data_IF_872830450974
#
_entry.id   IF_872830450974
#
_cell.length_a   1.000
_cell.length_b   1.000
_cell.length_c   1.000
_cell.angle_alpha   90.00
_cell.angle_beta   90.00
_cell.angle_gamma   90.00
#
_symmetry.space_group_name_H-M   'P 1'
#
loop_
_entity.id
_entity.type
_entity.pdbx_description
1 polymer ?
#
# COMPACT_ATOMS: atom_id res chain seq x y z
N UNK A 1 84.90 35.33 39.34
CA UNK A 1 84.86 36.31 38.50
C UNK A 1 83.40 37.16 38.23
N UNK A 2 84.19 38.35 38.93
CA UNK A 2 84.13 39.76 38.58
C UNK A 2 82.69 40.26 37.92
N UNK A 3 82.31 41.05 38.80
CA UNK A 3 82.62 42.80 38.83
C UNK A 3 81.95 42.79 37.63
N UNK A 4 80.83 44.34 37.75
CA UNK A 4 80.73 45.55 37.47
C UNK A 4 79.80 45.98 37.61
N UNK A 5 80.19 47.81 38.33
CA UNK A 5 78.97 48.46 38.67
C UNK A 5 78.18 48.77 37.43
N UNK A 6 76.81 49.23 37.58
CA UNK A 6 76.71 50.54 36.92
C UNK A 6 75.63 51.59 37.74
N UNK A 7 75.38 52.85 38.08
CA UNK A 7 75.04 53.68 38.80
C UNK A 7 73.26 54.16 38.14
N UNK A 8 73.02 54.42 39.25
CA UNK A 8 71.66 55.51 39.31
C UNK A 8 71.49 56.12 38.47
N UNK A 9 70.40 56.51 38.76
CA UNK A 9 69.57 57.28 38.31
C UNK A 9 67.79 57.28 38.40
N UNK A 10 67.62 58.42 39.96
CA UNK A 10 66.49 58.90 40.68
C UNK A 10 65.68 59.84 39.53
N UNK A 11 64.39 59.46 39.54
CA UNK A 11 63.49 60.38 39.36
C UNK A 11 62.19 59.98 40.22
N UNK A 12 61.77 60.52 41.04
CA UNK A 12 60.53 60.14 42.37
C UNK A 12 59.04 60.41 41.19
N UNK A 13 58.74 59.41 41.22
CA UNK A 13 57.18 59.93 41.50
C UNK A 13 56.47 59.59 42.23
N UNK A 14 56.08 60.43 42.84
CA UNK A 14 54.89 60.97 44.02
C UNK A 14 53.77 60.09 43.76
N UNK A 15 53.59 59.25 43.76
CA UNK A 15 52.39 58.28 44.40
C UNK A 15 51.21 59.41 45.20
N UNK A 16 50.28 60.10 45.31
CA UNK A 16 49.16 60.72 45.34
C UNK A 16 48.83 59.58 46.26
N UNK A 17 48.52 59.59 46.96
CA UNK A 17 47.61 58.44 48.16
C UNK A 17 46.28 58.88 47.51
N UNK A 18 45.95 57.91 47.06
CA UNK A 18 44.19 57.75 46.64
C UNK A 18 43.48 57.70 47.85
N UNK A 19 42.27 58.75 48.46
CA UNK A 19 41.60 58.35 49.57
C UNK A 19 41.30 57.13 49.95
N UNK A 20 41.33 56.28 51.26
CA UNK A 20 40.85 55.46 51.18
C UNK A 20 39.48 55.12 51.00
N UNK A 21 38.47 56.25 50.85
CA UNK A 21 37.44 56.84 50.71
C UNK A 21 36.92 55.93 49.15
N UNK A 22 37.86 56.78 48.32
CA UNK A 22 37.02 56.47 46.78
C UNK A 22 37.34 54.58 46.83
N UNK A 23 38.37 53.99 47.21
CA UNK A 23 38.25 52.53 47.20
C UNK A 23 37.18 51.94 47.98
N UNK A 24 36.67 52.44 48.93
CA UNK A 24 35.37 52.64 49.37
C UNK A 24 34.25 52.15 48.75
N UNK A 25 33.87 53.93 48.45
CA UNK A 25 32.84 54.14 47.48
C UNK A 25 32.34 53.59 45.56
N UNK A 26 33.88 53.11 45.16
CA UNK A 26 34.29 52.23 43.94
C UNK A 26 33.40 50.44 44.16
N UNK A 27 34.59 50.06 45.28
CA UNK A 27 33.87 48.55 45.70
C UNK A 27 32.71 48.42 46.09
N UNK A 28 31.67 49.28 47.02
CA UNK A 28 30.13 49.30 47.17
C UNK A 28 29.64 49.60 45.66
N UNK A 29 30.26 50.14 45.09
CA UNK A 29 29.26 50.67 43.42
C UNK A 29 29.54 49.20 42.49
N UNK A 30 30.11 48.67 42.70
CA UNK A 30 30.91 47.57 42.00
C UNK A 30 30.26 46.27 42.70
N UNK A 31 30.18 45.81 44.05
CA UNK A 31 28.96 45.33 44.53
C UNK A 31 27.39 45.18 43.94
N UNK A 32 27.12 46.94 44.35
CA UNK A 32 25.45 47.17 44.05
C UNK A 32 25.36 46.98 42.28
N UNK A 33 26.27 46.86 41.59
CA UNK A 33 26.01 46.65 40.28
C UNK A 33 25.97 44.86 39.73
N UNK A 34 26.64 44.35 40.64
CA UNK A 34 27.19 43.21 40.78
C UNK A 34 25.74 42.07 41.23
N UNK A 35 24.57 42.69 42.25
CA UNK A 35 23.45 42.56 43.17
C UNK A 35 22.21 42.70 42.05
N UNK A 36 21.95 43.99 41.09
CA UNK A 36 21.57 43.89 40.17
C UNK A 36 21.37 42.93 38.85
N UNK A 37 22.41 42.87 38.76
CA UNK A 37 22.56 41.33 37.65
C UNK A 37 21.97 39.99 37.91
N UNK A 38 20.18 40.00 38.33
CA UNK A 38 19.51 38.87 38.56
C UNK A 38 19.00 39.17 36.93
N UNK A 39 19.40 38.40 36.14
CA UNK A 39 19.09 37.80 34.86
C UNK A 39 18.01 36.94 35.08
N UNK A 40 16.78 37.24 34.91
CA UNK A 40 15.66 36.10 34.55
C UNK A 40 16.04 35.54 33.54
N UNK A 41 17.00 34.22 34.15
CA UNK A 41 16.90 33.32 32.91
C UNK A 41 15.77 32.80 32.59
N UNK A 42 15.22 33.87 31.35
CA UNK A 42 13.42 33.01 30.73
C UNK A 42 14.21 31.60 30.26
N UNK A 43 14.08 30.23 30.85
CA UNK A 43 14.29 29.41 29.98
C UNK A 43 13.36 29.78 28.76
N UNK A 44 13.72 29.08 27.61
CA UNK A 44 12.85 29.45 26.36
C UNK A 44 11.73 28.10 26.93
N UNK A 45 10.39 29.07 26.83
CA UNK A 45 9.20 28.23 27.27
C UNK A 45 9.06 27.50 26.44
N UNK A 46 9.52 25.87 26.51
CA UNK A 46 9.47 25.24 25.07
C UNK A 46 8.30 24.43 25.43
N UNK A 47 7.35 25.57 24.64
CA UNK A 47 5.41 25.35 24.59
C UNK A 47 5.11 24.07 24.12
N UNK A 48 6.46 23.72 22.58
CA UNK A 48 5.99 23.02 21.11
C UNK A 48 6.19 21.94 22.02
N UNK A 49 7.96 21.80 22.82
CA UNK A 49 7.70 20.05 23.05
C UNK A 49 7.25 19.62 24.01
N UNK A 50 6.29 20.60 24.69
CA UNK A 50 5.41 19.66 25.36
C UNK A 50 3.79 18.76 25.65
N UNK A 51 3.79 19.76 23.53
CA UNK A 51 2.33 19.39 23.36
C UNK A 51 2.12 18.70 22.00
N UNK A 52 1.71 17.81 21.86
CA UNK A 52 1.27 16.89 20.70
C UNK A 52 0.63 18.33 19.47
N UNK A 53 1.66 18.48 18.51
CA UNK A 53 1.25 19.02 17.18
C UNK A 53 0.81 18.31 16.32
N UNK A 54 1.02 17.31 15.93
CA UNK A 54 0.86 16.57 14.94
C UNK A 54 -0.93 16.07 14.64
N UNK A 55 -1.52 16.24 13.65
CA UNK A 55 -2.66 16.08 13.53
C UNK A 55 -3.21 14.49 13.30
N UNK A 56 -4.16 14.05 13.48
CA UNK A 56 -4.59 13.20 13.46
C UNK A 56 -4.34 11.90 11.88
N UNK A 57 -3.52 11.32 11.25
CA UNK A 57 -3.73 10.68 10.03
C UNK A 57 -4.51 9.63 9.74
N UNK A 58 -4.98 9.96 8.71
CA UNK A 58 -6.27 8.72 8.74
C UNK A 58 -5.03 8.03 7.39
N UNK A 59 -5.30 6.64 8.06
CA UNK A 59 -4.56 4.90 7.97
C UNK A 59 -5.69 4.37 7.09
N UNK A 60 -7.20 4.30 6.90
CA UNK A 60 -7.96 3.80 6.42
C UNK A 60 -9.10 3.95 6.26
N UNK A 61 -10.02 3.70 4.73
CA UNK A 61 -11.29 4.27 4.88
C UNK A 61 -11.68 3.23 3.96
N UNK A 62 -12.86 2.59 4.78
CA UNK A 62 -13.51 1.22 3.89
C UNK A 62 -14.89 1.32 4.32
N UNK A 63 -16.02 0.92 2.92
CA UNK A 63 -17.56 0.36 3.44
C UNK A 63 -17.55 -0.75 4.09
N UNK A 64 -17.72 -0.68 5.25
CA UNK A 64 -18.70 -2.05 5.95
C UNK A 64 -19.86 -2.78 5.63
N UNK A 65 -20.81 -1.34 4.94
CA UNK A 65 -22.01 -2.23 4.64
C UNK A 65 -22.60 -0.98 3.48
N UNK A 66 -23.73 -1.01 3.25
CA UNK A 66 -24.88 -0.08 1.92
C UNK A 66 -24.71 1.38 2.69
N UNK A 67 -24.59 1.53 3.94
CA UNK A 67 -24.61 3.03 4.46
C UNK A 67 -23.94 3.29 5.57
N UNK A 68 -22.34 2.37 5.39
CA UNK A 68 -22.09 2.32 7.08
C UNK A 68 -19.91 2.43 6.43
N UNK A 69 -19.23 3.48 6.41
CA UNK A 69 -17.91 3.74 6.32
C UNK A 69 -16.98 3.78 7.79
N UNK A 70 -16.03 2.92 7.78
CA UNK A 70 -15.09 2.68 8.54
C UNK A 70 -13.98 3.68 8.38
N UNK A 71 -13.84 4.63 9.31
CA UNK A 71 -12.37 5.32 9.35
C UNK A 71 -11.16 5.02 10.07
N UNK A 72 -10.08 4.70 9.91
CA UNK A 72 -9.40 4.47 11.10
C UNK A 72 -7.88 5.67 11.43
N UNK A 73 -7.73 5.60 12.02
CA UNK A 73 -6.79 6.88 12.22
C UNK A 73 -5.71 6.37 12.88
N UNK A 74 -4.30 7.31 12.96
CA UNK A 74 -3.08 7.17 13.28
C UNK A 74 -2.70 6.80 15.14
N UNK A 75 -4.08 7.98 15.93
CA UNK A 75 -3.89 8.51 17.04
C UNK A 75 -5.45 8.53 17.37
N UNK A 76 -5.70 8.78 18.30
CA UNK A 76 -6.89 8.18 19.67
C UNK A 76 -7.84 9.86 18.94
N UNK A 77 -9.00 9.87 18.18
CA UNK A 77 -9.77 10.54 18.20
C UNK A 77 -11.18 10.46 18.50
N UNK A 78 -11.85 11.56 18.77
CA UNK A 78 -13.40 11.39 19.80
C UNK A 78 -14.75 11.92 18.50
N UNK A 79 -15.40 10.70 18.24
CA UNK A 79 -16.41 10.85 17.34
C UNK A 79 -17.92 12.06 17.61
N UNK A 80 -17.42 12.91 18.92
CA UNK A 80 -17.99 13.90 18.94
C UNK A 80 -18.01 15.03 18.29
N UNK A 81 -16.07 15.23 17.95
CA UNK A 81 -15.89 16.35 17.12
C UNK A 81 -15.71 15.92 15.65
N UNK A 82 -15.96 14.44 14.98
CA UNK A 82 -15.88 14.47 13.97
C UNK A 82 -17.01 14.83 13.09
N UNK A 83 -17.04 15.12 12.00
CA UNK A 83 -18.09 15.68 11.14
C UNK A 83 -18.13 14.97 9.66
N UNK A 84 -18.94 13.84 9.06
CA UNK A 84 -18.63 13.38 7.98
C UNK A 84 -19.87 13.63 6.95
N UNK A 85 -19.34 13.79 5.83
CA UNK A 85 -20.13 13.81 4.86
C UNK A 85 -20.20 12.86 3.46
N UNK A 86 -20.99 12.28 2.97
CA UNK A 86 -20.32 11.65 1.58
C UNK A 86 -21.51 12.31 0.37
N UNK A 87 -21.00 12.49 -0.74
CA UNK A 87 -21.45 13.71 -2.26
C UNK A 87 -21.80 14.82 -1.78
N UNK A 88 -21.45 15.30 -0.37
CA UNK A 88 -21.87 16.63 0.09
C UNK A 88 -23.11 16.39 1.02
N UNK A 89 -23.52 15.11 1.11
CA UNK A 89 -24.70 15.31 2.15
C UNK A 89 -24.04 14.64 3.47
N UNK A 90 -24.70 14.96 4.82
CA UNK A 90 -23.86 14.81 6.67
C UNK A 90 -24.56 13.60 6.66
N UNK A 91 -23.54 12.60 7.45
CA UNK A 91 -23.90 11.28 7.78
C UNK A 91 -24.83 11.88 8.69
N UNK A 92 -26.35 10.66 8.70
CA UNK A 92 -27.21 10.73 10.11
C UNK A 92 -26.16 10.50 11.36
N UNK A 93 -25.32 9.88 11.92
CA UNK A 93 -24.84 9.62 12.93
C UNK A 93 -22.83 9.48 12.46
N UNK A 94 -22.10 9.81 13.44
CA UNK A 94 -21.11 9.06 13.44
C UNK A 94 -20.71 8.66 14.94
N UNK A 95 -20.29 7.48 15.14
CA UNK A 95 -19.84 6.55 16.28
C UNK A 95 -18.80 6.27 16.68
N UNK A 96 -18.58 6.16 17.92
CA UNK A 96 -16.83 5.36 18.14
C UNK A 96 -16.96 4.35 18.17
N UNK A 97 -15.79 3.67 17.54
CA UNK A 97 -16.29 1.55 17.64
C UNK A 97 -14.65 1.28 18.81
N UNK A 98 -13.50 2.22 18.25
CA UNK A 98 -12.24 2.20 19.31
C UNK A 98 -11.70 3.11 19.43
N UNK A 99 -10.83 3.17 20.24
CA UNK A 99 -10.24 4.73 20.53
C UNK A 99 -9.47 5.53 19.15
N UNK A 100 -8.89 4.85 17.91
CA UNK A 100 -8.84 5.16 16.48
C UNK A 100 -9.91 4.91 15.37
N UNK A 101 -10.80 4.66 15.84
CA UNK A 101 -11.66 4.19 14.64
C UNK A 101 -13.49 4.61 15.18
N UNK A 102 -13.84 5.23 14.26
CA UNK A 102 -15.10 5.84 13.68
C UNK A 102 -15.79 5.02 12.69
N UNK A 103 -17.12 5.16 13.01
CA UNK A 103 -18.01 4.66 12.00
C UNK A 103 -19.00 5.38 11.83
N UNK A 104 -18.88 6.50 10.59
CA UNK A 104 -19.83 7.38 10.04
C UNK A 104 -21.63 6.34 9.45
N UNK A 105 -22.65 6.69 9.52
CA UNK A 105 -23.75 6.34 9.11
C UNK A 105 -24.54 7.21 8.39
N UNK A 106 -24.40 6.75 6.87
CA UNK A 106 -24.62 7.64 5.64
C UNK A 106 -26.27 7.43 5.63
N UNK A 107 -26.72 8.95 5.02
CA UNK A 107 -27.97 8.52 4.30
C UNK A 107 -28.12 8.22 3.06
N UNK A 108 -27.06 8.26 2.24
CA UNK A 108 -26.83 8.13 1.01
C UNK A 108 -26.58 6.70 0.58
N UNK A 109 -26.98 6.07 0.53
CA UNK A 109 -26.36 4.63 -0.08
C UNK A 109 -25.19 4.33 -1.02
N UNK A 110 -24.05 3.96 -0.21
CA UNK A 110 -23.34 3.58 -1.25
C UNK A 110 -23.44 2.24 -2.24
N UNK A 111 -23.37 2.34 -3.54
CA UNK A 111 -23.65 1.42 -4.43
C UNK A 111 -22.15 0.62 -4.49
N UNK A 112 -22.64 -1.05 -4.38
CA UNK A 112 -21.37 -1.68 -4.64
C UNK A 112 -20.75 -1.37 -6.11
N UNK A 113 -19.18 -1.81 -6.35
CA UNK A 113 -18.60 -0.94 -7.39
C UNK A 113 -18.63 -0.17 -7.66
N UNK A 114 -19.02 0.87 -7.41
CA UNK A 114 -19.53 2.26 -7.24
C UNK A 114 -18.27 3.30 -6.89
N UNK A 115 -17.49 4.15 -7.23
CA UNK A 115 -16.75 5.01 -6.45
C UNK A 115 -17.80 6.07 -5.80
N UNK A 116 -17.44 6.67 -4.89
CA UNK A 116 -18.12 7.79 -3.72
C UNK A 116 -17.19 8.75 -3.05
N UNK A 117 -17.45 9.94 -2.68
CA UNK A 117 -16.47 10.97 -2.25
C UNK A 117 -16.81 10.99 -0.71
N UNK A 118 -15.54 10.74 0.04
CA UNK A 118 -16.50 11.32 1.65
C UNK A 118 -14.97 12.46 1.98
N UNK A 119 -16.05 13.32 2.58
CA UNK A 119 -15.27 14.37 3.28
C UNK A 119 -15.51 14.42 4.43
N UNK A 120 -14.03 14.94 5.49
CA UNK A 120 -14.77 14.86 7.26
C UNK A 120 -13.40 15.48 7.60
N UNK A 121 -14.13 16.17 9.12
CA UNK A 121 -13.13 16.81 9.81
C UNK A 121 -13.21 15.74 11.21
N UNK A 122 -12.18 16.02 11.40
CA UNK A 122 -11.67 14.93 12.89
C UNK A 122 -10.39 15.81 13.71
N UNK A 123 -10.71 15.94 14.84
CA UNK A 123 -9.82 16.63 15.84
C UNK A 123 -9.27 15.38 16.73
N UNK A 124 -8.06 15.46 17.22
CA UNK A 124 -7.77 14.52 18.76
C UNK A 124 -7.52 15.06 19.98
N UNK A 125 -7.36 14.39 20.85
CA UNK A 125 -7.48 14.81 22.13
C UNK A 125 -6.59 16.01 22.63
N UNK A 126 -5.56 16.88 21.73
CA UNK A 126 -4.39 17.73 21.91
C UNK A 126 -5.38 18.71 21.10
N UNK A 127 -6.50 18.72 20.21
CA UNK A 127 -7.04 19.40 19.48
C UNK A 127 -6.67 19.58 18.19
N UNK A 128 -5.36 18.89 17.99
CA UNK A 128 -5.19 18.89 16.33
C UNK A 128 -6.01 18.71 15.23
N UNK A 129 -6.64 19.38 14.13
CA UNK A 129 -7.58 18.74 13.08
C UNK A 129 -6.84 18.53 11.85
N UNK A 130 -7.42 17.04 11.58
CA UNK A 130 -7.46 16.67 9.88
C UNK A 130 -8.68 17.21 9.12
N UNK A 131 -8.68 17.52 7.80
CA UNK A 131 -9.70 17.59 7.12
C UNK A 131 -8.98 17.21 5.66
N UNK A 132 -9.73 16.04 5.27
CA UNK A 132 -9.64 15.40 3.99
C UNK A 132 -11.00 14.84 3.29
N UNK A 133 -10.57 14.34 2.12
CA UNK A 133 -11.26 14.44 0.94
C UNK A 133 -10.76 13.46 0.12
N UNK A 134 -11.82 11.75 0.28
CA UNK A 134 -11.02 10.69 0.15
C UNK A 134 -12.13 10.24 -0.64
N UNK A 135 -11.43 8.92 -2.05
CA UNK A 135 -12.88 7.95 -2.73
C UNK A 135 -12.63 6.77 -1.51
N UNK A 136 -13.92 6.35 -1.62
CA UNK A 136 -14.36 5.08 -1.01
C UNK A 136 -15.20 4.29 -2.17
N UNK A 137 -15.16 3.07 -1.96
CA UNK A 137 -15.76 2.07 -2.72
C UNK A 137 -17.00 1.59 -2.14
N UNK A 138 -18.56 1.34 -2.93
CA UNK A 138 -19.66 0.82 -2.05
C UNK A 138 -18.79 -0.56 -1.62
N UNK A 139 -19.85 -1.08 -0.59
CA UNK A 139 -19.85 -2.37 -0.14
C UNK A 139 -20.28 -3.72 -1.00
N UNK A 140 -19.87 -4.49 -1.30
CA UNK A 140 -20.33 -5.70 -1.92
C UNK A 140 -21.03 -6.92 -0.85
N UNK A 141 -21.96 -6.83 -0.07
CA UNK A 141 -22.04 -7.70 0.43
C UNK A 141 -22.47 -9.18 -0.29
N UNK A 142 -22.70 -9.41 -1.15
CA UNK A 142 -23.05 -10.66 -2.14
C UNK A 142 -22.08 -10.74 -3.22
N UNK A 143 -20.54 -10.51 -2.87
CA UNK A 143 -19.35 -10.88 -3.64
C UNK A 143 -19.48 -12.31 -4.25
N UNK A 144 -19.11 -12.22 -5.78
CA UNK A 144 -18.76 -13.74 -6.28
C UNK A 144 -17.43 -14.20 -5.52
N UNK A 145 -17.20 -15.52 -5.33
CA UNK A 145 -16.37 -15.58 -5.26
C UNK A 145 -15.24 -16.25 -6.20
N UNK A 146 -13.92 -16.11 -6.78
CA UNK A 146 -13.24 -16.32 -8.11
C UNK A 146 -12.27 -16.38 -7.76
N UNK A 147 -11.31 -17.38 -8.71
CA UNK A 147 -10.43 -17.75 -9.02
C UNK A 147 -9.59 -17.66 -10.35
N UNK A 148 -8.36 -17.35 -10.31
CA UNK A 148 -7.43 -16.69 -11.64
C UNK A 148 -6.91 -18.88 -12.01
N UNK A 149 -7.34 -19.27 -13.07
CA UNK A 149 -7.09 -20.48 -13.69
C UNK A 149 -6.67 -20.24 -15.03
N UNK A 150 -6.20 -19.33 -15.93
CA UNK A 150 -5.27 -19.18 -16.99
C UNK A 150 -4.75 -18.37 -17.37
N UNK A 151 -3.77 -17.47 -17.99
CA UNK A 151 -3.40 -16.61 -17.96
C UNK A 151 -2.28 -16.53 -18.97
N UNK A 152 -1.85 -15.77 -19.99
CA UNK A 152 -0.42 -15.79 -21.05
C UNK A 152 0.21 -13.93 -20.81
N UNK A 153 1.11 -14.38 -20.67
CA UNK A 153 1.86 -13.15 -20.29
C UNK A 153 2.88 -12.52 -21.52
N UNK A 154 3.08 -13.06 -22.86
CA UNK A 154 4.06 -12.90 -24.01
C UNK A 154 2.79 -13.02 -25.18
N UNK A 155 1.96 -11.80 -24.86
CA UNK A 155 1.18 -11.76 -26.23
C UNK A 155 1.32 -10.90 -27.24
N UNK A 156 0.76 -10.79 -28.38
CA UNK A 156 0.14 -10.43 -29.86
C UNK A 156 -0.73 -9.96 -30.35
N UNK A 157 -0.85 -9.34 -31.25
CA UNK A 157 -2.53 -9.01 -31.37
C UNK A 157 -3.07 -9.70 -31.51
N UNK A 158 -2.93 -11.36 -32.12
CA UNK A 158 -3.37 -12.41 -32.69
C UNK A 158 -3.88 -13.20 -30.84
N UNK A 159 -2.98 -13.62 -30.26
CA UNK A 159 -3.05 -13.67 -28.70
C UNK A 159 -2.98 -12.98 -27.74
N UNK A 160 -3.44 -12.15 -27.58
CA UNK A 160 -3.50 -10.72 -26.27
C UNK A 160 -3.43 -11.64 -24.95
N UNK A 161 -2.34 -11.00 -24.26
CA UNK A 161 -2.25 -11.31 -22.83
C UNK A 161 -3.71 -11.06 -21.97
N UNK A 162 -3.79 -12.10 -21.77
CA UNK A 162 -5.19 -11.78 -21.06
C UNK A 162 -5.42 -13.42 -19.95
N UNK A 163 -6.44 -13.09 -18.91
CA UNK A 163 -6.39 -14.18 -17.67
C UNK A 163 -7.75 -14.32 -17.49
N UNK A 164 -8.19 -15.69 -17.39
CA UNK A 164 -9.02 -16.39 -17.23
C UNK A 164 -9.34 -16.37 -15.57
N UNK A 165 -10.83 -16.37 -15.25
CA UNK A 165 -11.12 -16.48 -14.05
C UNK A 165 -12.20 -17.71 -14.02
N UNK A 166 -12.86 -18.29 -12.90
CA UNK A 166 -13.74 -19.26 -12.77
C UNK A 166 -14.09 -18.63 -11.56
N UNK A 167 -16.01 -18.58 -11.55
CA UNK A 167 -17.01 -18.30 -10.66
C UNK A 167 -16.70 -20.12 -9.90
N UNK A 168 -16.47 -19.88 -8.28
CA UNK A 168 -16.23 -21.14 -7.72
C UNK A 168 -17.35 -20.44 -6.23
N UNK A 169 -18.00 -20.03 -6.65
CA UNK A 169 -19.32 -19.10 -5.90
C UNK A 169 -19.93 -18.17 -6.51
N UNK A 170 -21.44 -18.62 -6.91
CA UNK A 170 -22.56 -17.32 -7.43
C UNK A 170 -22.30 -16.27 -6.41
N UNK A 171 -22.46 -15.24 -7.08
CA UNK A 171 -22.48 -13.77 -6.26
C UNK A 171 -22.60 -12.48 -7.32
N UNK A 172 -22.33 -11.52 -7.10
CA UNK A 172 -22.38 -9.77 -7.56
C UNK A 172 -20.77 -9.52 -7.89
N UNK A 173 -20.27 -9.09 -9.09
CA UNK A 173 -18.79 -8.90 -9.76
C UNK A 173 -18.82 -7.42 -9.01
N UNK A 174 -19.35 -6.93 -8.46
CA UNK A 174 -19.56 -5.40 -8.12
C UNK A 174 -18.18 -4.94 -7.34
N UNK A 175 -17.52 -4.18 -7.75
CA UNK A 175 -15.66 -3.80 -7.07
C UNK A 175 -14.92 -5.09 -7.20
N UNK A 176 -14.82 -6.19 -7.69
CA UNK A 176 -14.27 -6.85 -7.47
C UNK A 176 -13.14 -6.35 -8.46
N UNK A 177 -11.75 -7.01 -8.21
CA UNK A 177 -10.97 -6.21 -9.26
C UNK A 177 -9.63 -7.26 -9.47
N UNK A 178 -9.23 -7.16 -10.86
CA UNK A 178 -7.77 -8.24 -10.97
C UNK A 178 -7.35 -7.11 -11.84
N UNK A 179 -5.63 -6.90 -11.20
CA UNK A 179 -4.59 -5.98 -11.00
C UNK A 179 -3.72 -6.88 -11.62
N UNK A 180 -2.62 -6.31 -12.53
CA UNK A 180 -1.04 -6.73 -12.71
C UNK A 180 -0.15 -5.74 -11.55
N UNK A 181 0.03 -6.13 -10.43
CA UNK A 181 0.33 -5.34 -9.46
C UNK A 181 -0.70 -5.84 -8.07
N UNK A 182 0.34 -5.58 -6.75
CA UNK A 182 -0.90 -5.35 -5.83
C UNK A 182 -1.48 -3.85 -5.57
N UNK A 183 -2.81 -3.79 -4.93
CA UNK A 183 -2.88 -2.48 -4.73
C UNK A 183 -2.66 -1.34 -4.34
N UNK A 184 -2.40 -0.27 -5.14
CA UNK A 184 -1.60 1.17 -4.81
C UNK A 184 -0.12 0.87 -5.64
N UNK A 185 0.91 -0.21 -6.16
CA UNK A 185 1.79 -0.68 -7.10
C UNK A 185 0.80 -1.51 -8.04
N UNK A 186 -0.12 -1.30 -8.69
CA UNK A 186 -0.28 -1.83 -10.21
C UNK A 186 0.14 -1.00 -11.33
N UNK A 187 0.59 -1.83 -12.23
CA UNK A 187 0.86 -1.38 -14.04
C UNK A 187 -0.82 -1.40 -14.62
N UNK A 188 -1.68 -2.15 -14.57
CA UNK A 188 -3.11 -1.89 -14.78
C UNK A 188 -3.94 -3.22 -14.09
N UNK A 189 -5.06 -2.90 -14.20
CA UNK A 189 -6.43 -3.28 -13.77
C UNK A 189 -7.20 -3.14 -14.15
N UNK A 190 -8.34 -4.24 -14.19
CA UNK A 190 -9.75 -4.29 -14.29
C UNK A 190 -10.85 -4.48 -13.56
N UNK A 191 -11.73 -3.24 -12.98
CA UNK A 191 -12.64 -3.65 -11.99
C UNK A 191 -13.79 -4.37 -13.10
N UNK A 192 -13.98 -5.21 -12.50
CA UNK A 192 -15.26 -6.15 -13.03
C UNK A 192 -16.86 -5.66 -12.77
N UNK A 193 -17.19 -5.28 -14.30
CA UNK A 193 -18.60 -4.60 -14.10
C UNK A 193 -20.12 -5.73 -13.04
N UNK A 194 -20.39 -4.49 -12.57
CA UNK A 194 -21.19 -5.41 -11.95
C UNK A 194 -22.47 -5.75 -12.40
N UNK A 195 -22.99 -7.21 -11.75
CA UNK A 195 -23.74 -8.28 -12.68
C UNK A 195 -23.57 -9.78 -11.66
N UNK A 196 -24.83 -10.40 -11.52
CA UNK A 196 -25.02 -11.65 -10.74
C UNK A 196 -24.33 -12.78 -11.80
N UNK A 197 -23.62 -13.72 -11.37
CA UNK A 197 -22.86 -14.92 -11.69
C UNK A 197 -23.25 -16.35 -11.40
N UNK A 198 -23.37 -16.91 -12.03
CA UNK A 198 -23.71 -18.36 -11.59
C UNK A 198 -22.37 -18.93 -11.04
N UNK A 199 -22.01 -20.14 -10.22
CA UNK A 199 -20.83 -20.66 -10.61
C UNK A 199 -20.72 -21.81 -11.50
N UNK A 200 -19.01 -21.52 -12.11
CA UNK A 200 -19.10 -22.25 -13.04
C UNK A 200 -19.03 -21.74 -14.51
N UNK A 201 -19.22 -20.47 -14.40
CA UNK A 201 -19.17 -19.25 -15.31
C UNK A 201 -17.33 -18.62 -15.37
N UNK A 202 -17.11 -18.95 -16.60
CA UNK A 202 -15.54 -18.01 -17.12
C UNK A 202 -15.53 -16.53 -17.25
N UNK A 203 -15.14 -15.83 -17.14
CA UNK A 203 -14.74 -14.60 -17.30
C UNK A 203 -13.36 -14.51 -17.74
N UNK A 204 -12.78 -13.65 -19.19
CA UNK A 204 -11.75 -13.49 -19.41
C UNK A 204 -11.36 -12.35 -19.35
N UNK A 205 -10.38 -11.99 -18.93
CA UNK A 205 -9.64 -10.09 -18.67
C UNK A 205 -8.98 -9.96 -19.68
N UNK A 206 -9.30 -9.21 -20.79
CA UNK A 206 -7.69 -8.71 -21.52
C UNK A 206 -6.89 -7.82 -20.99
N UNK A 207 -5.81 -7.92 -21.05
CA UNK A 207 -4.97 -6.91 -20.58
C UNK A 207 -4.33 -6.19 -21.74
N UNK A 208 -4.46 -6.69 -22.64
CA UNK A 208 -3.48 -6.28 -24.44
C UNK A 208 -4.47 -6.23 -25.02
N UNK A 209 -4.99 -5.11 -26.19
CA UNK A 209 -5.57 -4.95 -27.24
C UNK A 209 -5.51 -6.36 -28.24
N UNK A 210 -6.49 -7.13 -28.78
CA UNK A 210 -6.48 -8.22 -29.88
C UNK A 210 -8.37 -8.62 -29.68
N UNK A 211 -8.36 -9.58 -30.55
CA UNK A 211 -9.25 -10.03 -30.77
C UNK A 211 -10.02 -10.76 -30.34
N UNK A 212 -11.28 -11.58 -29.86
CA UNK A 212 -11.75 -12.65 -28.72
C UNK A 212 -12.47 -13.20 -29.27
N UNK A 213 -12.64 -13.59 -30.59
CA UNK A 213 -12.80 -14.78 -31.69
C UNK A 213 -13.18 -16.04 -31.26
N UNK A 214 -12.05 -16.40 -30.66
CA UNK A 214 -11.36 -17.72 -30.12
C UNK A 214 -12.38 -17.95 -28.80
N UNK A 215 -12.56 -16.67 -27.87
CA UNK A 215 -13.60 -17.37 -26.82
C UNK A 215 -14.58 -18.04 -26.98
N UNK A 216 -15.31 -18.54 -26.19
CA UNK A 216 -16.60 -18.68 -26.36
C UNK A 216 -17.78 -18.08 -25.95
N UNK A 217 -19.05 -17.95 -27.30
CA UNK A 217 -19.92 -17.04 -26.65
C UNK A 217 -20.68 -16.63 -25.38
N UNK A 218 -20.63 -17.73 -24.25
CA UNK A 218 -21.45 -17.72 -23.07
C UNK A 218 -20.44 -16.92 -22.03
N UNK A 219 -19.35 -16.78 -22.40
CA UNK A 219 -17.71 -16.49 -21.56
C UNK A 219 -18.14 -15.02 -20.98
N UNK A 220 -17.91 -14.25 -20.03
CA UNK A 220 -17.97 -13.03 -19.79
C UNK A 220 -16.55 -12.63 -20.30
N UNK A 221 -16.81 -11.42 -21.26
CA UNK A 221 -15.42 -10.94 -21.94
C UNK A 221 -15.85 -9.24 -20.65
N UNK A 222 -14.37 -9.14 -20.12
CA UNK A 222 -13.65 -7.93 -19.74
C UNK A 222 -12.40 -7.24 -20.46
N UNK A 223 -12.25 -5.62 -20.09
CA UNK A 223 -10.84 -5.35 -20.73
C UNK A 223 -10.44 -4.61 -19.31
N UNK A 224 -8.92 -4.85 -19.34
CA UNK A 224 -8.35 -4.09 -18.29
C UNK A 224 -8.44 -2.32 -18.69
N UNK A 225 -7.81 -1.12 -17.70
CA UNK A 225 -8.39 0.01 -17.78
C UNK A 225 -7.39 0.47 -19.37
N UNK A 226 -6.30 -0.46 -19.22
CA UNK A 226 -5.19 0.78 -20.17
C UNK A 226 -4.59 -0.09 -21.09
N UNK A 227 -5.00 -1.19 -20.91
CA UNK A 227 -4.59 -2.60 -21.73
C UNK A 227 -3.43 -2.43 -22.35
N UNK A 228 -2.12 -2.66 -21.36
CA UNK A 228 -0.66 -2.24 -21.27
C UNK A 228 -0.10 -3.45 -21.69
N UNK A 229 -0.77 -4.72 -21.58
CA UNK A 229 -0.09 -6.12 -21.58
C UNK A 229 0.11 -6.42 -20.28
N UNK A 230 0.51 -8.05 -19.90
CA UNK A 230 1.10 -7.85 -18.65
C UNK A 230 2.56 -8.28 -18.70
N UNK A 231 3.34 -7.59 -17.63
CA UNK A 231 4.96 -8.19 -17.49
C UNK A 231 5.21 -9.35 -17.54
N UNK A 232 6.38 -9.69 -18.88
CA UNK A 232 6.40 -10.44 -19.73
C UNK A 232 6.92 -11.81 -18.91
N UNK A 233 8.30 -11.55 -17.76
CA UNK A 233 8.78 -12.60 -17.04
C UNK A 233 8.53 -12.75 -16.00
N UNK A 234 8.21 -11.59 -15.09
CA UNK A 234 8.29 -11.53 -13.92
C UNK A 234 7.12 -11.07 -13.39
N UNK A 235 5.77 -11.28 -12.64
CA UNK A 235 5.21 -10.67 -11.91
C UNK A 235 4.18 -10.97 -11.28
N UNK A 236 3.06 -10.15 -10.92
CA UNK A 236 2.25 -10.85 -9.94
C UNK A 236 0.33 -10.48 -10.67
N UNK A 237 -0.17 -11.42 -10.65
CA UNK A 237 -1.47 -11.41 -11.01
C UNK A 237 -2.32 -10.90 -8.78
N UNK A 238 -3.74 -10.19 -9.00
CA UNK A 238 -3.83 -10.05 -7.66
C UNK A 238 -5.41 -9.74 -8.16
N UNK A 239 -6.06 -10.53 -7.36
CA UNK A 239 -7.71 -10.41 -7.68
C UNK A 239 -8.13 -9.79 -6.12
N UNK A 240 -8.56 -8.96 -5.97
CA UNK A 240 -9.32 -8.21 -4.71
C UNK A 240 -10.78 -7.94 -4.66
N UNK A 241 -11.56 -7.85 -3.44
CA UNK A 241 -12.73 -7.96 -3.49
C UNK A 241 -13.07 -6.58 -3.67
N UNK A 242 -12.62 -5.60 -3.53
CA UNK A 242 -12.95 -4.15 -4.24
C UNK A 242 -11.34 -3.33 -4.65
N UNK A 243 -11.80 -2.36 -5.68
CA UNK A 243 -10.47 -1.57 -5.90
C UNK A 243 -9.46 -0.55 -5.01
N UNK A 244 -10.46 -1.18 -3.70
CA UNK A 244 -9.44 0.17 -2.69
C UNK A 244 -7.69 -0.52 -2.51
N UNK A 245 -7.22 0.15 -1.92
CA UNK A 245 -5.60 -0.35 -1.44
C UNK A 245 -5.63 -1.16 -0.44
N UNK A 246 -6.38 -1.29 0.64
CA UNK A 246 -7.02 -1.92 1.64
C UNK A 246 -7.66 -3.30 1.33
N UNK A 247 -8.04 -3.60 0.07
CA UNK A 247 -8.93 -4.44 -0.13
C UNK A 247 -8.44 -6.31 0.49
N UNK A 248 -9.30 -6.81 0.38
CA UNK A 248 -9.18 -8.12 0.94
C UNK A 248 -8.62 -8.64 -0.55
N UNK A 249 -7.54 -9.52 -0.51
CA UNK A 249 -6.65 -10.48 -1.83
C UNK A 249 -7.89 -11.53 -1.60
N UNK A 250 -8.63 -12.24 -2.62
CA UNK A 250 -9.37 -13.24 -3.10
C UNK A 250 -8.15 -14.46 -3.61
N UNK A 251 -7.64 -13.95 -4.53
CA UNK A 251 -6.68 -14.98 -5.12
C UNK A 251 -5.58 -14.31 -5.62
N UNK A 252 -4.03 -15.05 -5.65
CA UNK A 252 -3.10 -14.16 -6.02
C UNK A 252 -2.28 -15.12 -6.78
N UNK A 253 -1.82 -15.06 -7.84
CA UNK A 253 -0.69 -16.03 -8.34
C UNK A 253 0.72 -14.79 -8.90
N UNK A 254 1.96 -15.52 -8.23
CA UNK A 254 3.10 -15.43 -8.47
C UNK A 254 3.91 -15.90 -9.76
N UNK A 255 4.63 -15.02 -10.82
CA UNK A 255 5.09 -16.03 -11.45
C UNK A 255 6.23 -15.09 -11.53
N UNK A 256 7.54 -15.64 -12.08
CA UNK A 256 8.91 -15.07 -12.47
C UNK A 256 9.45 -16.13 -13.48
N UNK A 257 10.22 -15.51 -14.56
CA UNK A 257 11.75 -16.86 -15.14
C UNK A 257 12.80 -16.88 -14.04
N UNK A 258 13.25 -17.10 -13.02
CA UNK A 258 14.09 -16.89 -12.11
C UNK A 258 15.63 -16.42 -12.31
N UNK A 259 15.72 -15.30 -12.88
CA UNK A 259 16.01 -14.23 -13.32
C UNK A 259 17.37 -14.66 -11.92
N UNK A 260 18.83 -13.47 -12.16
CA UNK A 260 19.65 -13.60 -11.14
C UNK A 260 19.41 -12.27 -10.45
N UNK A 261 18.81 -11.68 -10.61
CA UNK A 261 18.54 -10.45 -9.56
C UNK A 261 17.05 -9.98 -9.08
N UNK A 262 17.16 -9.37 -8.39
CA UNK A 262 15.78 -8.89 -7.24
C UNK A 262 15.11 -10.69 -6.50
N UNK A 263 16.09 -11.32 -6.01
CA UNK A 263 15.67 -12.90 -5.71
C UNK A 263 15.11 -13.60 -6.71
N UNK A 264 15.49 -13.54 -8.31
CA UNK A 264 15.04 -13.72 -9.68
C UNK A 264 13.55 -13.23 -9.93
N UNK A 265 13.33 -12.41 -9.24
CA UNK A 265 11.81 -11.67 -9.81
C UNK A 265 12.44 -10.41 -10.68
N UNK A 266 13.47 -10.43 -10.94
CA UNK A 266 14.07 -9.12 -12.23
C UNK A 266 14.37 -7.89 -11.42
N UNK A 267 13.09 -7.31 -10.81
CA UNK A 267 13.11 -6.15 -10.73
C UNK A 267 12.79 -5.65 -8.40
N UNK A 268 13.56 -4.93 -7.78
CA UNK A 268 12.93 -4.91 -6.91
C UNK A 268 11.36 -4.71 -6.35
N UNK A 269 10.77 -3.85 -7.12
CA UNK A 269 9.31 -3.81 -7.34
C UNK A 269 8.82 -4.76 -7.18
N UNK A 270 9.20 -6.31 -8.23
CA UNK A 270 8.21 -7.25 -7.84
C UNK A 270 8.77 -7.65 -6.86
N UNK A 271 9.41 -7.60 -6.16
CA UNK A 271 10.27 -8.63 -5.46
C UNK A 271 9.38 -7.95 -3.56
N UNK A 272 9.57 -7.10 -3.86
CA UNK A 272 9.01 -6.23 -2.40
C UNK A 272 7.12 -6.34 -2.68
N UNK A 273 7.20 -6.51 -3.75
CA UNK A 273 4.97 -6.91 -4.17
C UNK A 273 5.07 -8.81 -4.01
N UNK A 274 5.74 -9.48 -3.88
CA UNK A 274 6.04 -10.72 -3.87
C UNK A 274 6.12 -11.00 -2.01
N UNK A 275 6.69 -9.96 -1.31
CA UNK A 275 6.97 -10.46 -0.01
C UNK A 275 5.64 -9.89 0.76
N UNK A 276 5.01 -8.65 0.35
CA UNK A 276 3.71 -7.97 0.65
C UNK A 276 2.64 -9.23 0.19
N UNK A 277 2.41 -10.09 -0.67
CA UNK A 277 1.66 -11.30 -1.14
C UNK A 277 1.86 -12.38 0.23
N UNK A 278 2.90 -12.58 0.27
CA UNK A 278 3.22 -13.85 1.34
C UNK A 278 2.86 -13.39 2.73
N UNK A 279 3.28 -12.10 3.32
CA UNK A 279 2.92 -11.31 4.57
C UNK A 279 1.39 -11.04 4.70
N UNK A 280 0.69 -11.22 3.58
CA UNK A 280 -0.68 -10.83 3.58
C UNK A 280 -1.29 -12.57 3.61
N UNK A 281 -0.64 -13.57 3.56
CA UNK A 281 -1.26 -14.61 3.48
C UNK A 281 -1.81 -15.00 2.30
N UNK A 282 -1.95 -14.05 1.21
CA UNK A 282 -2.25 -14.49 -0.42
C UNK A 282 -1.54 -15.52 -1.60
N UNK A 283 0.07 -15.92 -0.60
CA UNK A 283 0.32 -16.67 -1.32
C UNK A 283 1.23 -17.48 -0.62
N UNK A 284 1.48 -18.43 -0.73
CA UNK A 284 2.42 -19.23 0.53
C UNK A 284 3.77 -19.92 0.00
N UNK A 285 4.63 -20.15 1.26
CA UNK A 285 5.92 -20.80 0.21
C UNK A 285 6.05 -22.35 0.54
N UNK A 286 6.54 -22.73 -0.49
CA UNK A 286 6.58 -24.14 -0.67
C UNK A 286 7.81 -24.83 0.13
N UNK A 287 8.35 -24.09 0.60
CA UNK A 287 9.32 -24.50 1.87
C UNK A 287 8.99 -23.46 3.21
N UNK A 288 8.46 -24.38 4.18
CA UNK A 288 8.19 -24.22 5.54
C UNK A 288 9.72 -23.46 6.01
N UNK A 289 9.73 -22.34 6.91
CA UNK A 289 11.12 -22.00 6.92
C UNK A 289 12.37 -20.93 6.61
N UNK A 290 12.18 -21.19 5.48
CA UNK A 290 13.11 -19.88 4.65
C UNK A 290 12.93 -18.09 5.28
N UNK A 291 13.70 -17.66 5.90
CA UNK A 291 13.91 -16.23 5.85
C UNK A 291 13.67 -15.29 4.49
N UNK A 292 13.61 -15.75 3.42
CA UNK A 292 13.89 -14.54 2.77
C UNK A 292 12.93 -15.37 1.15
N UNK A 293 12.04 -14.06 0.82
CA UNK A 293 11.45 -14.64 -0.32
C UNK A 293 11.97 -14.23 -1.32
N UNK A 294 11.86 -15.78 -2.29
CA UNK A 294 13.32 -16.15 -3.74
C UNK A 294 11.71 -16.44 -4.56
N UNK A 295 11.79 -15.90 -5.81
CA UNK A 295 11.51 -16.20 -6.81
C UNK A 295 10.79 -18.17 -6.97
N UNK A 296 11.69 -19.07 -6.31
CA UNK A 296 11.81 -20.83 -6.41
C UNK A 296 10.20 -20.63 -6.35
N UNK A 297 9.76 -19.50 -5.10
CA UNK A 297 7.94 -19.72 -4.96
C UNK A 297 6.94 -19.59 -5.84
N UNK A 298 7.37 -18.92 -7.28
CA UNK A 298 6.83 -18.34 -8.06
C UNK A 298 6.57 -19.38 -9.07
N UNK A 299 5.32 -19.34 -9.56
CA UNK A 299 5.44 -20.13 -10.68
C UNK A 299 6.52 -19.88 -12.46
N UNK A 300 6.72 -20.98 -12.33
CA UNK A 300 7.75 -20.85 -13.66
C UNK A 300 7.64 -20.52 -15.36
N UNK A 301 7.50 -19.17 -15.38
CA UNK A 301 7.27 -18.65 -16.48
C UNK A 301 8.38 -18.65 -17.74
N UNK A 302 9.36 -19.31 -17.60
CA UNK A 302 10.26 -19.36 -18.35
C UNK A 302 10.19 -19.96 -20.35
N UNK A 303 9.35 -20.92 -19.64
CA UNK A 303 8.53 -21.94 -21.12
C UNK A 303 7.19 -21.53 -21.83
N UNK A 304 6.74 -19.90 -21.17
CA UNK A 304 5.68 -19.48 -21.33
C UNK A 304 6.17 -18.46 -22.93
N UNK A 305 5.12 -18.46 -23.54
CA UNK A 305 5.34 -17.58 -25.24
C UNK A 305 4.08 -17.60 -25.38
N UNK A 306 3.81 -16.97 -26.73
CA UNK A 306 2.56 -15.86 -27.57
C UNK A 306 1.78 -17.19 -27.07
N UNK A 307 1.90 -18.32 -27.21
CA UNK A 307 0.99 -19.75 -27.71
C UNK A 307 0.96 -20.65 -26.75
N UNK A 308 1.75 -20.47 -25.70
CA UNK A 308 1.62 -21.01 -23.93
C UNK A 308 1.92 -20.25 -22.80
N UNK A 309 0.17 -20.65 -22.72
CA UNK A 309 -0.51 -20.11 -21.05
C UNK A 309 -0.21 -20.97 -20.11
N UNK A 310 0.10 -20.12 -18.80
CA UNK A 310 0.52 -21.07 -17.11
C UNK A 310 -1.35 -20.98 -16.90
N UNK A 311 -1.14 -22.81 -16.71
CA UNK A 311 -2.82 -23.04 -16.37
C UNK A 311 -2.53 -23.46 -15.09
N UNK A 312 -3.62 -23.19 -14.10
CA UNK A 312 -3.95 -24.06 -12.47
C UNK A 312 -4.34 -25.34 -12.78
N UNK A 313 -3.82 -26.13 -12.31
CA UNK A 313 -3.85 -27.61 -12.65
C UNK A 313 -5.52 -28.31 -12.26
N UNK A 314 -5.93 -28.11 -11.21
CA UNK A 314 -7.13 -28.38 -10.52
C UNK A 314 -7.80 -26.85 -10.53
N UNK A 315 -9.11 -26.68 -11.33
CA UNK A 315 -9.92 -25.48 -11.30
C UNK A 315 -10.20 -25.26 -9.77
N UNK A 316 -10.42 -26.04 -8.89
CA UNK A 316 -11.25 -26.05 -8.14
C UNK A 316 -10.76 -25.77 -6.71
N UNK A 317 -9.06 -26.76 -6.87
CA UNK A 317 -8.30 -26.75 -5.70
C UNK A 317 -7.21 -25.90 -5.70
N UNK A 318 -7.29 -24.66 -4.73
CA UNK A 318 -6.21 -23.71 -4.51
C UNK A 318 -5.49 -24.29 -3.05
N UNK A 319 -4.39 -24.29 -3.27
CA UNK A 319 -2.79 -24.28 -2.29
C UNK A 319 -2.47 -23.20 -2.01
N UNK A 320 -2.72 -21.88 -2.74
CA UNK A 320 -2.09 -20.71 -2.92
C UNK A 320 -0.47 -20.60 -3.25
N UNK A 321 0.09 -22.04 -3.96
CA UNK A 321 1.52 -22.32 -4.24
C UNK A 321 1.08 -22.62 -5.78
N UNK A 322 3.48 -22.29 -6.40
CA UNK A 322 3.10 -22.42 -7.71
C UNK A 322 2.92 -24.09 -7.96
N UNK A 323 2.81 -25.17 -6.90
CA UNK A 323 2.51 -26.52 -7.41
C UNK A 323 0.83 -26.57 -7.74
N UNK A 324 0.14 -25.92 -8.10
CA UNK A 324 -1.02 -25.56 -8.57
C UNK A 324 -0.94 -25.43 -10.08
N UNK A 325 0.31 -25.05 -9.96
CA UNK A 325 0.45 -24.91 -11.86
C UNK A 325 1.10 -25.18 -12.56
N UNK A 326 1.17 -25.08 -13.86
CA UNK A 326 1.83 -25.91 -15.21
C UNK A 326 1.95 -24.33 -16.11
N UNK A 327 3.04 -24.91 -17.10
CA UNK A 327 2.68 -24.48 -18.59
C UNK A 327 1.96 -25.05 -19.43
N UNK A 328 0.68 -24.37 -19.92
CA UNK A 328 0.15 -25.48 -21.05
C UNK A 328 1.22 -25.28 -22.48
N UNK A 329 0.85 -26.49 -23.02
CA UNK A 329 1.36 -26.82 -24.74
C UNK A 329 1.00 -25.74 -25.29
N UNK A 330 1.34 -25.73 -26.65
CA UNK A 330 1.86 -25.35 -27.51
C UNK A 330 0.22 -24.90 -28.62
N UNK A 331 -0.55 -23.69 -28.15
CA UNK A 331 -1.82 -24.03 -28.79
C UNK A 331 -2.84 -24.47 -28.34
N UNK A 332 -2.95 -24.68 -26.71
CA UNK A 332 -3.87 -25.70 -26.64
C UNK A 332 -4.40 -24.80 -24.81
N UNK A 333 -4.41 -23.45 -25.20
CA UNK A 333 -4.98 -22.67 -24.42
C UNK A 333 -6.37 -23.00 -24.17
N UNK A 334 -7.39 -22.68 -23.26
CA UNK A 334 -8.30 -23.01 -22.90
C UNK A 334 -9.16 -21.94 -22.28
N UNK A 335 -9.24 -20.83 -22.79
CA UNK A 335 -9.97 -19.43 -22.33
C UNK A 335 -11.07 -19.51 -22.39
N UNK A 336 -12.24 -19.15 -21.12
CA UNK A 336 -13.80 -19.68 -21.53
C UNK A 336 -13.97 -21.47 -21.10
N UNK A 337 -12.90 -22.19 -20.79
CA UNK A 337 -13.67 -23.65 -20.47
C UNK A 337 -12.26 -23.74 -19.90
N UNK A 338 -12.63 -25.36 -19.44
CA UNK A 338 -12.44 -26.17 -18.54
C UNK A 338 -10.44 -26.11 -19.03
N UNK A 339 -9.72 -26.09 -18.11
CA UNK A 339 -8.08 -25.91 -18.60
C UNK A 339 -7.84 -27.28 -19.03
N UNK A 340 -6.50 -27.20 -20.45
CA UNK A 340 -6.46 -27.96 -20.90
C UNK A 340 -5.55 -28.95 -20.23
N UNK A 341 -5.10 -30.39 -19.56
CA UNK A 341 -4.00 -31.17 -19.29
C UNK A 341 -3.32 -31.37 -20.09
N UNK A 342 -2.98 -31.04 -21.32
CA UNK A 342 -1.90 -31.08 -22.12
C UNK A 342 -0.48 -30.18 -21.47
N UNK A 343 0.18 -30.37 -20.46
CA UNK A 343 1.62 -29.81 -20.13
C UNK A 343 2.61 -29.64 -21.44
N UNK A 344 3.20 -28.75 -21.03
CA UNK A 344 4.29 -28.73 -21.77
C UNK A 344 5.44 -29.15 -21.05
N UNK A 345 6.32 -30.19 -21.97
CA UNK A 345 7.01 -30.96 -21.63
C UNK A 345 8.85 -31.05 -21.77
N UNK A 346 8.92 -29.86 -22.48
CA UNK A 346 9.93 -29.47 -22.95
C UNK A 346 10.53 -30.19 -24.11
N UNK A 347 11.79 -29.37 -24.76
CA UNK A 347 12.32 -30.30 -25.58
C UNK A 347 13.26 -30.91 -25.03
N UNK A 348 12.34 -32.54 -24.61
CA UNK A 348 13.67 -33.72 -24.52
C UNK A 348 14.31 -33.93 -25.76
N UNK A 349 15.87 -33.41 -25.42
CA UNK A 349 16.93 -33.82 -26.09
C UNK A 349 16.59 -34.20 -27.19
N UNK A 350 16.21 -33.85 -28.30
CA UNK A 350 17.02 -34.75 -29.62
C UNK A 350 18.58 -34.50 -30.31
#
# INVERSE_FOLDING_TARGET
MELMHMKSLKKGIRITAIPLFYLRCTLFLIILFLATACGEELLPLDLLERTDCSPPALVSIRATGNKSIRLCFSEKVEAASARVSVEGETAGSVTQEDDFSLVAHTSVPLIPGKQAWVSFVVEDISGNALWARVPIWGFNAHAAHLLITEFTTKGTEKQPDRVELVVLKSGDLAGITLSSGLAGRWTDRCVLPPGNVDEGTFIVVFFQDGNAEDIPKNTLICRSQELLGLPGSNGILVLTDSPSSDATIIDCVLYASHTKTAHGFGTEEVWEQANLAIDRNAWKPVIPNTQEVDSSWAVDSAATTSTRSLCRRDTYKDTDTKNDWYVCATKKASFGSYNSREEWEGNQER
#
